data_IF_559453118551
#
_entry.id   IF_559453118551
#
_cell.length_a   1.000
_cell.length_b   1.000
_cell.length_c   1.000
_cell.angle_alpha   90.00
_cell.angle_beta   90.00
_cell.angle_gamma   90.00
#
_symmetry.space_group_name_H-M   'P 1'
#
loop_
_entity.id
_entity.type
_entity.pdbx_description
1 polymer ?
#
# COMPACT_ATOMS: atom_id res chain seq x y z
N UNK A 1 16.54 14.96 36.97
CA UNK A 1 16.79 14.24 35.75
C UNK A 1 16.38 15.26 34.95
N UNK A 2 17.30 15.07 33.88
CA UNK A 2 16.67 15.76 32.36
C UNK A 2 15.66 15.27 31.66
N UNK A 3 14.60 16.05 31.65
CA UNK A 3 13.59 15.38 30.89
C UNK A 3 14.20 15.68 29.41
N UNK A 4 13.83 14.44 28.74
CA UNK A 4 14.10 14.46 27.62
C UNK A 4 13.55 15.25 26.67
N UNK A 5 14.28 16.49 26.03
CA UNK A 5 13.46 17.14 24.79
C UNK A 5 12.22 16.53 24.08
N UNK A 6 11.65 16.91 24.01
CA UNK A 6 10.66 16.34 23.09
C UNK A 6 11.11 16.97 21.86
N UNK A 7 11.30 16.41 20.42
CA UNK A 7 11.35 17.03 19.14
C UNK A 7 10.37 17.27 18.92
N UNK A 8 10.20 18.54 17.73
CA UNK A 8 9.30 18.83 16.80
C UNK A 8 8.09 18.20 16.86
N UNK A 9 8.47 16.79 16.24
CA UNK A 9 7.77 16.27 15.52
C UNK A 9 6.72 14.89 16.34
N UNK A 10 7.45 14.99 17.82
CA UNK A 10 7.02 14.05 18.80
C UNK A 10 5.72 15.35 19.50
N UNK A 11 5.41 16.45 19.22
CA UNK A 11 4.49 17.57 19.87
C UNK A 11 3.46 17.54 18.97
N UNK A 12 2.01 17.21 19.64
CA UNK A 12 1.19 17.57 19.10
C UNK A 12 0.83 18.97 19.99
N UNK A 13 0.68 19.96 19.91
CA UNK A 13 0.01 21.06 20.47
C UNK A 13 -1.30 21.21 20.54
N UNK A 14 -2.26 21.75 21.16
CA UNK A 14 -3.71 22.59 21.30
C UNK A 14 -3.71 23.42 21.81
N UNK A 15 -5.02 23.78 21.77
CA UNK A 15 -5.74 25.04 22.58
C UNK A 15 -6.05 24.44 23.64
N UNK A 16 -6.87 25.12 24.80
CA UNK A 16 -7.58 24.49 25.61
C UNK A 16 -8.79 24.22 25.54
N UNK A 17 -9.50 24.20 24.25
CA UNK A 17 -11.01 23.52 23.50
C UNK A 17 -9.99 22.75 22.52
N UNK A 18 -9.60 21.91 23.04
CA UNK A 18 -8.83 21.01 21.92
C UNK A 18 -8.36 21.43 20.37
N UNK A 19 -8.42 22.26 20.12
CA UNK A 19 -7.98 22.99 18.53
C UNK A 19 -6.51 22.63 18.90
N UNK A 20 -5.80 21.75 17.30
CA UNK A 20 -4.98 21.50 17.08
C UNK A 20 -4.52 22.53 16.65
N UNK A 21 -3.08 23.01 17.19
CA UNK A 21 -2.12 23.66 16.32
C UNK A 21 -1.20 23.11 15.14
N UNK A 22 -1.58 23.51 14.01
CA UNK A 22 -1.07 22.40 13.09
C UNK A 22 -0.16 23.55 11.82
N UNK A 23 0.23 24.36 12.22
CA UNK A 23 0.63 25.11 10.89
C UNK A 23 1.64 26.07 11.92
N UNK A 24 2.74 25.35 11.60
CA UNK A 24 4.24 25.82 12.08
C UNK A 24 4.48 27.32 11.09
N UNK A 25 3.67 28.03 10.53
CA UNK A 25 4.50 29.44 9.82
C UNK A 25 3.31 30.20 9.66
N UNK A 26 2.51 29.99 11.27
CA UNK A 26 1.56 30.48 11.50
C UNK A 26 2.13 31.53 13.01
N UNK A 27 2.25 32.79 13.24
CA UNK A 27 2.08 33.51 14.53
C UNK A 27 1.54 33.28 15.78
N UNK A 28 1.53 33.02 16.59
CA UNK A 28 0.32 32.87 17.96
C UNK A 28 -0.75 34.07 17.77
N UNK A 29 -0.13 35.33 17.01
CA UNK A 29 -1.34 36.01 17.04
C UNK A 29 -2.56 35.63 15.94
N UNK A 30 -1.85 35.39 14.84
CA UNK A 30 -2.87 34.65 13.56
C UNK A 30 -3.62 33.41 14.21
N UNK A 31 -3.17 32.71 15.69
CA UNK A 31 -3.83 31.97 16.09
C UNK A 31 -4.72 31.79 17.08
N UNK A 32 -4.89 33.47 16.97
CA UNK A 32 -5.55 34.06 18.12
C UNK A 32 -5.37 33.35 19.60
N UNK A 33 -3.71 33.25 19.80
CA UNK A 33 -3.28 32.83 20.99
C UNK A 33 -2.66 34.29 21.70
N UNK A 34 -3.32 34.74 22.87
CA UNK A 34 -2.68 35.41 23.48
C UNK A 34 -1.78 35.65 25.24
N UNK A 35 -1.20 36.38 25.54
CA UNK A 35 -0.81 36.25 26.75
C UNK A 35 -1.45 35.53 27.89
N UNK A 36 -0.97 34.77 28.42
CA UNK A 36 -1.89 34.33 29.38
C UNK A 36 -2.54 32.76 28.92
N UNK A 37 -3.37 32.66 28.11
CA UNK A 37 -3.38 31.31 27.46
C UNK A 37 -2.69 30.25 27.71
N UNK A 38 -3.57 29.02 27.81
CA UNK A 38 -2.70 27.64 27.40
C UNK A 38 -2.72 26.87 26.65
N UNK A 39 -1.40 26.41 26.53
CA UNK A 39 -1.23 25.57 24.94
C UNK A 39 -0.88 24.09 26.06
N UNK A 40 -1.48 23.06 25.51
CA UNK A 40 -1.06 21.69 25.57
C UNK A 40 -0.44 21.03 25.04
N UNK A 41 0.54 20.51 25.63
CA UNK A 41 1.34 19.10 24.82
C UNK A 41 1.31 18.00 24.82
N UNK A 42 0.90 17.46 23.65
CA UNK A 42 0.74 15.69 23.94
C UNK A 42 1.88 15.47 23.24
N UNK A 43 2.86 14.64 24.22
CA UNK A 43 3.65 13.69 23.50
C UNK A 43 3.27 12.36 22.63
N UNK A 44 3.51 12.76 21.78
CA UNK A 44 3.00 11.49 20.29
C UNK A 44 4.05 10.71 20.44
N UNK A 45 5.08 10.42 21.15
CA UNK A 45 5.86 8.95 21.07
C UNK A 45 6.86 8.92 19.81
N UNK A 46 7.84 8.17 19.66
CA UNK A 46 8.62 7.93 18.60
C UNK A 46 8.03 8.19 17.15
N UNK A 47 8.44 8.85 16.42
CA UNK A 47 7.90 8.98 14.89
C UNK A 47 9.15 9.07 14.09
N UNK A 48 8.12 8.19 12.72
CA UNK A 48 9.04 7.87 11.99
C UNK A 48 8.35 8.27 10.17
N UNK A 49 9.41 8.88 9.53
CA UNK A 49 8.60 9.31 8.22
C UNK A 49 7.44 8.43 7.79
N UNK A 50 6.37 9.04 6.79
CA UNK A 50 5.48 8.32 6.02
C UNK A 50 6.30 7.60 4.57
N UNK A 51 7.04 8.20 3.99
CA UNK A 51 7.65 8.03 3.04
C UNK A 51 8.96 6.74 3.62
N UNK A 52 9.71 6.76 4.80
CA UNK A 52 10.29 5.63 5.12
C UNK A 52 9.72 4.31 5.43
N UNK A 53 8.35 4.34 5.83
CA UNK A 53 7.55 3.66 6.15
C UNK A 53 7.21 2.57 4.85
N UNK A 54 6.44 3.43 3.50
CA UNK A 54 6.48 3.10 2.65
C UNK A 54 7.30 2.65 2.03
N UNK A 55 8.37 2.98 1.87
CA UNK A 55 9.98 2.71 1.02
C UNK A 55 9.81 0.40 1.91
N UNK A 56 10.21 0.85 3.21
CA UNK A 56 10.51 -0.87 3.98
C UNK A 56 9.21 -1.75 3.49
N UNK A 57 8.13 -1.01 3.64
CA UNK A 57 7.09 -1.81 3.40
C UNK A 57 7.09 -2.61 1.77
N UNK A 58 6.85 -2.22 1.13
CA UNK A 58 7.05 -2.41 -0.48
C UNK A 58 8.17 -3.26 -0.98
N UNK A 59 9.49 -2.90 0.14
CA UNK A 59 10.95 -3.26 -0.67
C UNK A 59 10.42 -5.05 0.10
N UNK A 60 10.06 -5.37 1.03
CA UNK A 60 9.65 -6.78 1.55
C UNK A 60 9.14 -7.99 0.05
N UNK A 61 8.13 -7.38 -0.28
CA UNK A 61 7.79 -8.29 -1.26
C UNK A 61 8.60 -8.20 -2.60
N UNK A 62 9.46 -7.13 -2.78
CA UNK A 62 9.91 -6.66 -4.25
C UNK A 62 11.91 -7.94 -3.94
N UNK A 63 12.11 -7.76 -2.82
CA UNK A 63 13.13 -8.84 -2.12
C UNK A 63 12.63 -10.28 -2.20
N UNK A 64 11.75 -10.44 -1.63
CA UNK A 64 10.98 -11.97 -1.02
C UNK A 64 10.90 -13.10 -2.41
N UNK A 65 10.14 -12.02 -3.06
CA UNK A 65 8.93 -12.73 -4.75
C UNK A 65 10.30 -13.18 -5.35
N UNK A 66 11.54 -12.45 -5.73
CA UNK A 66 12.26 -13.04 -6.65
C UNK A 66 13.49 -14.01 -5.05
N UNK A 67 14.16 -13.78 -4.34
CA UNK A 67 14.45 -15.04 -3.21
C UNK A 67 13.46 -16.05 -2.99
N UNK A 68 12.51 -16.11 -3.54
CA UNK A 68 11.29 -17.28 -3.02
C UNK A 68 11.00 -18.34 -4.63
N UNK A 69 11.37 -17.37 -5.77
CA UNK A 69 11.34 -17.61 -6.38
C UNK A 69 12.59 -18.52 -6.89
N UNK A 70 13.61 -18.02 -6.53
CA UNK A 70 15.18 -18.74 -6.83
C UNK A 70 15.08 -19.93 -6.10
N UNK A 71 15.05 -20.19 -4.99
CA UNK A 71 14.88 -20.81 -3.83
C UNK A 71 13.75 -21.84 -4.13
N UNK A 72 12.79 -21.83 -4.36
CA UNK A 72 12.11 -22.78 -4.35
C UNK A 72 11.99 -24.39 -5.40
N UNK A 73 12.60 -24.48 -5.54
CA UNK A 73 13.28 -25.66 -6.70
C UNK A 73 13.91 -26.24 -6.09
N UNK A 74 15.15 -26.08 -5.06
CA UNK A 74 16.06 -26.45 -4.52
C UNK A 74 15.43 -26.57 -3.18
N UNK A 75 14.33 -25.92 -2.45
CA UNK A 75 13.45 -26.32 -1.47
C UNK A 75 12.52 -27.78 -1.59
N UNK A 76 12.29 -27.11 -2.42
CA UNK A 76 11.04 -28.59 -3.11
C UNK A 76 12.01 -30.24 -3.34
N UNK A 77 12.76 -29.86 -4.19
CA UNK A 77 13.93 -30.85 -4.06
C UNK A 77 14.42 -31.78 -3.44
N UNK A 78 15.05 -30.94 -1.80
CA UNK A 78 14.90 -31.61 -0.56
C UNK A 78 13.71 -32.38 -0.31
N UNK A 79 12.71 -32.10 -0.57
CA UNK A 79 11.61 -32.83 0.41
C UNK A 79 11.07 -33.82 -1.33
N UNK A 80 11.67 -34.17 -1.97
CA UNK A 80 11.65 -35.53 -3.44
C UNK A 80 10.64 -34.68 -4.42
N UNK A 81 10.59 -33.56 -4.74
CA UNK A 81 9.70 -32.96 -5.34
C UNK A 81 10.15 -31.84 -6.15
N UNK A 82 10.85 -32.58 -7.58
CA UNK A 82 11.47 -31.51 -8.36
C UNK A 82 9.80 -30.76 -9.49
N UNK A 83 10.18 -30.01 -9.90
CA UNK A 83 9.04 -29.30 -10.96
C UNK A 83 9.46 -28.09 -11.97
N UNK A 84 9.52 -27.76 -12.88
CA UNK A 84 9.45 -26.64 -13.76
C UNK A 84 8.42 -25.35 -13.44
N UNK A 85 9.00 -24.51 -13.31
CA UNK A 85 7.66 -23.17 -13.57
C UNK A 85 6.80 -23.05 -14.73
N UNK A 86 6.02 -23.15 -14.78
CA UNK A 86 4.81 -22.62 -15.42
C UNK A 86 4.71 -21.41 -16.31
N UNK A 87 4.42 -21.03 -17.18
CA UNK A 87 4.52 -19.54 -17.72
C UNK A 87 3.36 -18.43 -16.80
N UNK A 88 2.17 -18.68 -16.45
CA UNK A 88 1.95 -18.11 -15.18
C UNK A 88 2.49 -17.94 -14.32
N UNK A 89 3.28 -18.82 -13.43
CA UNK A 89 4.27 -17.89 -12.45
C UNK A 89 4.82 -17.62 -12.68
N UNK A 90 6.12 -17.43 -13.82
CA UNK A 90 7.00 -16.79 -14.30
C UNK A 90 6.25 -15.25 -14.59
N UNK A 91 4.94 -15.57 -15.00
CA UNK A 91 4.51 -13.82 -15.76
C UNK A 91 3.95 -13.03 -14.44
N UNK A 92 3.44 -14.01 -13.23
CA UNK A 92 2.86 -13.31 -11.69
C UNK A 92 4.30 -13.08 -11.82
N UNK A 93 5.53 -13.33 -11.89
CA UNK A 93 6.96 -12.66 -10.47
C UNK A 93 6.71 -11.42 -10.88
N UNK A 94 6.79 -11.40 -12.68
CA UNK A 94 7.16 -10.22 -13.40
C UNK A 94 6.04 -8.60 -12.72
N UNK A 95 4.86 -9.22 -12.86
CA UNK A 95 3.69 -8.56 -12.44
C UNK A 95 3.64 -8.15 -11.34
N UNK A 96 3.78 -9.33 -10.40
CA UNK A 96 4.21 -8.80 -8.63
C UNK A 96 5.47 -7.77 -8.84
N UNK A 97 6.69 -7.72 -9.04
CA UNK A 97 7.65 -7.15 -9.26
C UNK A 97 7.47 -5.49 -9.74
N UNK A 98 6.87 -5.50 -10.81
CA UNK A 98 6.15 -4.34 -11.18
C UNK A 98 5.36 -3.72 -10.65
N UNK A 99 4.20 -4.42 -9.85
CA UNK A 99 3.29 -3.56 -9.33
C UNK A 99 4.15 -3.26 -8.31
N UNK A 100 5.26 -3.57 -7.23
CA UNK A 100 5.88 -3.17 -6.18
C UNK A 100 6.93 -1.89 -6.34
N UNK A 101 7.61 -2.10 -7.59
CA UNK A 101 8.56 -0.87 -7.89
C UNK A 101 7.63 0.41 -8.54
N UNK A 102 6.58 -0.09 -9.07
CA UNK A 102 5.85 0.78 -9.01
C UNK A 102 5.12 1.95 -8.15
N UNK A 103 4.94 1.24 -6.99
CA UNK A 103 4.56 1.67 -5.68
C UNK A 103 5.68 2.25 -4.95
N UNK A 104 7.31 1.83 -4.84
CA UNK A 104 8.50 2.59 -4.60
C UNK A 104 8.37 3.77 -5.56
N UNK A 105 8.08 3.96 -6.90
CA UNK A 105 8.47 5.00 -7.48
C UNK A 105 7.32 5.94 -7.54
N UNK A 106 5.68 5.37 -6.74
CA UNK A 106 4.83 6.79 -6.12
C UNK A 106 5.32 6.98 -5.25
N UNK A 107 5.58 5.82 -4.12
CA UNK A 107 6.02 6.74 -2.90
C UNK A 107 7.20 8.05 -2.60
N UNK A 108 8.22 7.75 -3.94
CA UNK A 108 9.46 8.41 -4.25
C UNK A 108 8.82 10.18 -4.57
N UNK A 109 8.06 9.66 -5.49
CA UNK A 109 7.79 10.64 -6.66
C UNK A 109 6.52 11.81 -6.42
N UNK A 110 5.62 10.36 -6.09
CA UNK A 110 3.91 10.72 -6.89
C UNK A 110 3.56 11.60 -5.29
N UNK A 111 3.43 10.33 -4.36
CA UNK A 111 2.53 10.48 -2.64
C UNK A 111 2.85 12.18 -2.32
N UNK A 112 1.74 12.79 -2.24
CA UNK A 112 2.16 13.78 -0.92
C UNK A 112 1.43 13.56 0.02
N UNK A 113 2.14 13.77 1.26
CA UNK A 113 1.64 13.72 2.90
C UNK A 113 1.30 14.20 3.26
N UNK A 114 -0.16 14.32 4.38
CA UNK A 114 -0.55 15.39 4.73
C UNK A 114 0.35 15.53 6.39
N UNK A 115 1.01 14.93 6.34
CA UNK A 115 1.78 14.89 7.90
C UNK A 115 3.27 14.18 7.30
N UNK A 116 4.12 14.86 8.05
CA UNK A 116 5.37 14.41 7.96
C UNK A 116 5.71 13.24 8.36
N UNK A 117 4.91 12.75 9.81
CA UNK A 117 5.60 11.14 10.64
C UNK A 117 4.34 10.73 10.74
N UNK A 118 4.45 9.64 11.56
CA UNK A 118 3.94 8.28 12.13
C UNK A 118 4.59 7.78 13.05
N UNK A 119 3.56 7.54 14.37
CA UNK A 119 3.97 6.47 15.07
C UNK A 119 4.54 5.83 14.61
N UNK A 120 6.30 5.31 15.07
CA UNK A 120 7.01 4.44 14.70
C UNK A 120 6.38 3.07 14.59
N UNK A 121 5.93 2.49 15.71
CA UNK A 121 5.05 1.15 15.49
C UNK A 121 4.69 0.95 14.71
N UNK A 122 3.70 1.80 13.73
CA UNK A 122 3.20 1.39 12.72
C UNK A 122 3.76 1.00 11.61
N UNK A 123 5.23 0.78 11.45
CA UNK A 123 5.95 0.22 10.76
C UNK A 123 6.15 -1.51 10.95
N UNK A 124 5.72 -2.16 11.87
CA UNK A 124 6.03 -3.55 12.26
C UNK A 124 4.07 -3.94 11.75
N UNK A 125 3.07 -3.14 11.98
CA UNK A 125 1.46 -3.34 11.50
C UNK A 125 1.42 -3.96 9.75
N UNK A 126 2.63 -2.81 9.63
CA UNK A 126 2.09 -2.24 8.10
C UNK A 126 3.17 -3.09 7.02
N UNK A 127 4.81 -3.06 7.60
CA UNK A 127 5.29 -4.18 7.02
C UNK A 127 5.10 -5.69 7.31
N UNK A 128 4.14 -6.23 8.63
CA UNK A 128 3.65 -7.65 8.76
C UNK A 128 2.66 -7.94 7.20
N UNK A 129 1.86 -6.51 7.14
CA UNK A 129 0.73 -7.40 5.80
C UNK A 129 1.68 -7.13 4.74
N UNK A 130 2.60 -6.44 4.15
CA UNK A 130 3.32 -6.49 3.30
C UNK A 130 4.66 -7.81 2.94
N UNK A 131 5.43 -7.69 3.76
CA UNK A 131 6.36 -8.66 3.93
C UNK A 131 5.15 -10.34 4.49
N UNK A 132 5.01 -10.31 4.94
CA UNK A 132 4.56 -11.96 5.49
C UNK A 132 2.74 -12.48 4.42
N UNK A 133 2.32 -11.29 4.36
CA UNK A 133 0.50 -11.91 3.60
C UNK A 133 1.37 -11.44 1.68
N UNK A 134 1.87 -10.39 1.43
CA UNK A 134 2.28 -10.37 -0.27
C UNK A 134 3.28 -10.89 -0.61
N UNK A 135 4.30 -10.68 0.78
CA UNK A 135 6.47 -11.09 0.39
C UNK A 135 6.37 -12.70 0.61
N UNK A 136 5.53 -13.22 2.02
CA UNK A 136 6.05 -14.88 2.09
C UNK A 136 5.11 -15.78 1.93
N UNK A 137 3.71 -15.16 2.11
CA UNK A 137 2.57 -16.01 1.71
C UNK A 137 2.36 -16.44 -0.02
N UNK A 138 1.89 -15.22 -0.44
CA UNK A 138 1.95 -15.24 -1.76
C UNK A 138 2.85 -15.81 -2.70
N UNK A 139 4.24 -15.34 -2.41
CA UNK A 139 5.23 -16.13 -3.57
C UNK A 139 5.43 -17.79 -2.67
N UNK A 140 5.58 -18.11 -1.76
CA UNK A 140 5.08 -19.71 -1.24
C UNK A 140 4.32 -20.59 -2.11
N UNK A 141 3.27 -19.79 -2.21
CA UNK A 141 1.97 -20.44 -2.47
C UNK A 141 2.30 -20.53 -3.82
N UNK A 142 2.32 -19.31 -4.78
CA UNK A 142 2.51 -19.16 -6.41
C UNK A 142 4.07 -19.68 -6.59
N UNK A 143 4.88 -19.75 -5.94
CA UNK A 143 6.57 -20.38 -6.42
C UNK A 143 5.92 -21.90 -5.81
N UNK A 144 5.19 -22.71 -5.80
CA UNK A 144 4.98 -24.09 -5.74
C UNK A 144 5.01 -25.10 -6.55
N UNK A 145 5.43 -26.28 -6.32
CA UNK A 145 4.88 -27.55 -7.23
C UNK A 145 3.55 -27.32 -7.39
N UNK A 146 2.98 -27.46 -6.75
CA UNK A 146 1.43 -27.30 -7.34
C UNK A 146 0.83 -26.53 -8.35
N UNK A 147 1.55 -25.34 -9.05
CA UNK A 147 1.44 -24.23 -9.52
C UNK A 147 2.60 -24.57 -10.68
N UNK A 148 3.10 -25.82 -11.01
CA UNK A 148 4.65 -25.59 -11.62
C UNK A 148 3.67 -26.16 -13.14
N UNK A 149 4.60 -26.23 -14.31
CA UNK A 149 4.25 -26.72 -15.51
C UNK A 149 3.75 -27.92 -15.29
N UNK A 150 3.85 -28.68 -14.49
CA UNK A 150 2.85 -30.32 -14.72
C UNK A 150 1.59 -30.03 -14.15
N UNK A 151 1.57 -29.03 -12.81
CA UNK A 151 0.02 -29.32 -12.64
C UNK A 151 -0.79 -28.40 -13.36
N UNK A 152 -0.15 -27.34 -14.46
CA UNK A 152 -1.30 -26.33 -14.50
C UNK A 152 -1.62 -26.83 -16.41
N UNK A 153 -0.74 -27.92 -16.61
CA UNK A 153 -0.80 -28.55 -18.32
C UNK A 153 -2.25 -28.83 -18.44
N UNK A 154 -2.51 -28.61 -19.35
CA UNK A 154 -4.19 -29.05 -20.39
C UNK A 154 -5.18 -28.63 -19.28
N UNK A 155 -4.71 -26.98 -18.53
CA UNK A 155 -6.15 -26.23 -18.03
C UNK A 155 -5.94 -25.11 -18.33
N UNK A 156 -7.08 -24.09 -18.16
CA UNK A 156 -7.00 -22.92 -18.57
C UNK A 156 -5.60 -22.08 -18.44
N UNK A 157 -5.27 -22.47 -17.03
CA UNK A 157 -3.82 -21.50 -16.67
C UNK A 157 -2.93 -21.48 -18.27
N UNK A 158 -2.45 -22.85 -18.33
CA UNK A 158 -1.33 -23.60 -19.93
C UNK A 158 -1.89 -22.59 -21.31
N UNK A 159 -3.45 -21.61 -21.06
CA UNK A 159 -3.26 -21.19 -22.63
C UNK A 159 -2.68 -19.84 -22.37
N UNK A 160 -2.12 -19.37 -23.07
CA UNK A 160 -1.32 -17.93 -23.17
C UNK A 160 -2.35 -17.05 -23.31
N UNK A 161 -3.74 -17.27 -24.21
CA UNK A 161 -4.86 -16.28 -24.55
C UNK A 161 -5.40 -16.11 -23.26
N UNK A 162 -5.65 -17.23 -22.07
CA UNK A 162 -6.04 -17.09 -20.85
C UNK A 162 -5.09 -15.62 -19.85
N UNK A 163 -3.91 -16.49 -20.09
CA UNK A 163 -2.95 -15.85 -18.79
C UNK A 163 -2.62 -13.87 -19.77
N UNK A 164 -2.64 -13.67 -21.04
CA UNK A 164 -2.79 -12.55 -21.73
C UNK A 164 -3.65 -11.61 -21.66
N UNK A 165 -4.60 -12.40 -21.23
CA UNK A 165 -6.48 -11.31 -21.13
C UNK A 165 -6.21 -11.15 -19.80
N UNK A 166 -5.51 -11.52 -18.45
CA UNK A 166 -5.43 -11.32 -17.14
C UNK A 166 -3.93 -10.57 -16.91
N UNK A 167 -3.02 -10.43 -17.94
CA UNK A 167 -1.89 -9.28 -18.39
C UNK A 167 -2.52 -7.97 -18.37
N UNK A 168 -3.53 -8.31 -19.43
CA UNK A 168 -4.44 -6.80 -19.93
C UNK A 168 -4.88 -6.28 -19.07
N UNK A 169 -5.94 -6.72 -18.28
CA UNK A 169 -6.78 -6.57 -17.11
C UNK A 169 -5.77 -5.64 -16.24
N UNK A 170 -4.71 -6.16 -15.65
CA UNK A 170 -3.87 -6.08 -14.63
C UNK A 170 -3.66 -5.00 -15.28
N UNK A 171 -2.55 -4.50 -16.23
CA UNK A 171 -1.92 -2.74 -16.77
C UNK A 171 -2.59 -2.09 -16.92
N UNK A 172 -4.19 -2.04 -17.41
CA UNK A 172 -5.01 -1.56 -17.31
C UNK A 172 -5.61 -0.60 -16.34
N UNK A 173 -5.20 -2.00 -15.23
CA UNK A 173 -6.09 -1.47 -13.52
C UNK A 173 -4.81 -0.32 -12.86
N UNK A 174 -3.28 -0.87 -13.47
CA UNK A 174 -1.98 -0.16 -12.77
C UNK A 174 -1.76 0.42 -13.33
N UNK A 175 -2.39 1.19 -14.68
CA UNK A 175 -2.66 2.48 -15.24
C UNK A 175 -3.24 3.40 -14.68
N UNK A 176 -4.69 2.95 -14.64
CA UNK A 176 -6.00 3.94 -13.89
C UNK A 176 -5.42 4.12 -12.15
N UNK A 177 -4.66 2.92 -11.90
CA UNK A 177 -4.48 3.37 -10.23
C UNK A 177 -3.03 4.18 -9.90
N UNK A 178 -2.50 4.43 -10.93
CA UNK A 178 -1.32 5.29 -11.26
C UNK A 178 -1.58 6.78 -11.50
N UNK A 179 -2.80 6.68 -12.48
CA UNK A 179 -3.52 8.21 -12.98
C UNK A 179 -4.15 8.58 -11.48
N UNK A 180 -5.09 7.47 -10.82
CA UNK A 180 -5.49 8.21 -10.05
C UNK A 180 -5.05 8.56 -8.53
N UNK A 181 -3.40 8.30 -8.38
CA UNK A 181 -2.62 8.94 -7.54
C UNK A 181 -2.10 10.09 -8.21
N UNK A 182 -2.03 10.04 -9.89
CA UNK A 182 -1.25 11.66 -10.50
C UNK A 182 -2.42 12.62 -10.15
N UNK A 183 -3.80 12.63 -10.48
CA UNK A 183 -4.48 13.27 -10.24
C UNK A 183 -4.76 13.69 -8.49
N UNK A 184 -4.51 12.83 -7.67
CA UNK A 184 -4.33 13.37 -5.69
C UNK A 184 -3.00 13.98 -5.69
N UNK A 185 -2.24 13.86 -6.40
CA UNK A 185 -1.01 14.80 -6.50
C UNK A 185 -0.85 16.08 -6.78
N UNK A 186 -1.67 16.40 -7.93
CA UNK A 186 -2.26 17.69 -8.30
C UNK A 186 -2.85 18.67 -7.96
N UNK A 187 -4.16 18.47 -6.90
CA UNK A 187 -4.75 18.75 -5.71
C UNK A 187 -4.06 19.05 -4.71
N UNK A 188 -2.87 18.65 -4.99
CA UNK A 188 -2.08 18.98 -3.47
C UNK A 188 -1.18 19.78 -3.63
N UNK A 189 -0.92 21.43 -4.20
CA UNK A 189 0.28 22.15 -3.71
C UNK A 189 1.45 21.22 -3.19
N UNK A 190 2.85 21.61 -3.30
CA UNK A 190 3.83 21.20 -2.57
C UNK A 190 4.16 22.06 -1.05
N UNK A 191 4.28 21.25 -0.23
CA UNK A 191 4.26 22.08 1.12
C UNK A 191 2.80 22.79 1.94
N UNK A 192 1.60 22.62 1.24
CA UNK A 192 0.26 22.50 1.73
C UNK A 192 -0.50 21.71 2.29
N UNK A 193 -1.40 21.74 3.48
CA UNK A 193 -2.28 20.73 4.02
C UNK A 193 -3.72 20.63 3.14
N UNK A 194 -3.53 21.82 2.07
CA UNK A 194 -5.07 22.17 1.68
C UNK A 194 -5.52 20.58 0.99
N UNK A 195 -6.82 20.67 1.27
CA UNK A 195 -7.53 19.47 1.00
C UNK A 195 -8.80 20.04 -0.31
N UNK A 196 -8.65 19.16 -1.51
CA UNK A 196 -9.42 19.80 -2.38
C UNK A 196 -10.38 18.39 -2.64
N UNK A 197 -11.80 17.83 -3.62
CA UNK A 197 -12.44 17.31 -4.10
C UNK A 197 -11.46 17.10 -5.13
N UNK A 198 -11.17 15.58 -5.29
CA UNK A 198 -10.88 15.38 -6.64
C UNK A 198 -12.13 15.15 -7.58
N UNK A 199 -12.26 15.01 -8.86
CA UNK A 199 -13.17 15.50 -9.47
C UNK A 199 -12.36 14.73 -11.10
N UNK A 200 -12.94 14.56 -11.86
CA UNK A 200 -12.96 13.80 -13.28
C UNK A 200 -12.47 11.77 -13.27
N UNK A 201 -11.80 11.66 -14.38
CA UNK A 201 -11.52 10.29 -14.34
C UNK A 201 -12.86 9.61 -14.05
N UNK A 202 -12.41 8.39 -13.07
CA UNK A 202 -12.94 7.72 -12.41
C UNK A 202 -13.61 7.95 -10.96
N UNK A 203 -13.31 9.28 -10.87
CA UNK A 203 -13.54 9.68 -9.29
C UNK A 203 -15.15 10.27 -9.58
N UNK A 204 -15.85 10.56 -10.51
CA UNK A 204 -16.98 11.01 -10.43
C UNK A 204 -17.76 9.04 -10.60
N UNK A 205 -17.51 8.59 -10.77
CA UNK A 205 -18.07 6.75 -10.59
C UNK A 205 -17.27 6.16 -8.92
N UNK A 206 -16.29 6.58 -8.84
CA UNK A 206 -16.26 6.00 -7.54
C UNK A 206 -15.61 6.68 -6.22
N UNK A 207 -15.66 6.65 -4.80
CA UNK A 207 -14.97 7.78 -3.90
C UNK A 207 -13.26 7.37 -4.18
N UNK A 208 -13.02 6.21 -4.81
CA UNK A 208 -11.57 6.05 -4.12
C UNK A 208 -10.97 5.27 -5.42
N UNK A 209 -11.14 5.56 -6.44
CA UNK A 209 -10.37 5.34 -8.00
C UNK A 209 -9.46 4.24 -7.50
N UNK A 210 -8.16 5.06 -6.50
CA UNK A 210 -7.28 4.36 -6.74
C UNK A 210 -7.31 2.93 -5.54
N UNK A 211 -7.94 2.63 -4.75
CA UNK A 211 -8.48 1.47 -4.22
C UNK A 211 -9.18 0.19 -5.06
N UNK A 212 -9.95 0.88 -5.50
CA UNK A 212 -10.71 0.17 -7.17
C UNK A 212 -10.11 -0.71 -8.05
N UNK A 213 -8.63 0.35 -8.32
CA UNK A 213 -7.88 -0.31 -9.53
C UNK A 213 -7.13 -0.71 -8.66
N UNK A 214 -6.57 -1.02 -7.37
CA UNK A 214 -5.59 -1.85 -6.65
C UNK A 214 -6.42 -3.33 -6.68
N UNK A 215 -7.50 -3.11 -6.13
CA UNK A 215 -8.21 -4.49 -6.14
C UNK A 215 -8.22 -5.12 -7.40
N UNK A 216 -8.72 -4.54 -8.39
CA UNK A 216 -9.12 -4.84 -10.00
C UNK A 216 -7.44 -5.86 -10.08
N UNK A 217 -6.61 -4.80 -10.02
CA UNK A 217 -5.25 -5.58 -10.15
C UNK A 217 -4.79 -6.97 -9.68
N UNK A 218 -5.56 -7.02 -8.35
CA UNK A 218 -5.43 -8.17 -7.40
C UNK A 218 -5.54 -9.31 -7.60
N UNK A 219 -7.19 -9.04 -7.84
CA UNK A 219 -8.26 -9.93 -8.48
C UNK A 219 -7.83 -10.62 -9.85
N UNK A 220 -7.49 -9.65 -10.82
CA UNK A 220 -6.65 -10.11 -12.23
C UNK A 220 -5.86 -10.94 -12.43
N UNK A 221 -4.44 -10.87 -10.45
CA UNK A 221 -3.46 -11.91 -10.70
C UNK A 221 -4.41 -13.17 -9.88
N UNK A 222 -5.44 -13.19 -8.64
CA UNK A 222 -5.74 -14.29 -8.41
C UNK A 222 -6.59 -14.96 -9.27
N UNK A 223 -7.07 -14.36 -10.22
CA UNK A 223 -7.79 -15.37 -11.52
C UNK A 223 -6.96 -16.12 -12.28
N UNK A 224 -5.69 -14.92 -12.88
CA UNK A 224 -4.95 -15.44 -13.41
C UNK A 224 -4.22 -16.67 -12.69
N UNK A 225 -4.22 -16.92 -11.67
CA UNK A 225 -3.35 -18.25 -11.10
C UNK A 225 -3.99 -19.07 -10.47
N UNK A 226 -5.06 -18.88 -9.84
CA UNK A 226 -6.18 -19.59 -9.42
C UNK A 226 -5.59 -20.05 -7.68
N UNK A 227 -4.53 -19.78 -7.17
CA UNK A 227 -4.23 -19.86 -5.83
C UNK A 227 -5.31 -19.46 -5.03
N UNK A 228 -5.07 -20.56 -3.98
CA UNK A 228 -5.24 -19.90 -2.94
C UNK A 228 -4.86 -19.02 -1.78
N UNK A 229 -3.44 -18.74 -1.70
CA UNK A 229 -2.69 -17.68 -0.90
C UNK A 229 -2.70 -16.59 -1.96
N UNK A 230 -2.80 -16.36 -3.48
CA UNK A 230 -3.44 -15.40 -3.99
C UNK A 230 -5.00 -14.96 -4.12
N UNK A 231 -5.95 -15.69 -3.77
CA UNK A 231 -7.00 -15.61 -2.92
C UNK A 231 -6.94 -15.06 -1.81
N UNK A 232 -6.42 -15.71 -0.85
CA UNK A 232 -6.24 -14.96 0.88
C UNK A 232 -6.16 -13.80 0.74
N UNK A 233 -4.80 -13.62 0.28
CA UNK A 233 -4.03 -12.00 -0.17
C UNK A 233 -5.48 -11.08 -0.52
N UNK A 234 -5.60 -11.21 -2.14
CA UNK A 234 -6.83 -10.38 -2.18
C UNK A 234 -7.89 -9.96 -1.77
N UNK A 235 -8.33 -11.61 -0.88
CA UNK A 235 -9.54 -10.81 0.33
C UNK A 235 -9.15 -9.99 1.42
N UNK A 236 -8.17 -10.30 2.20
CA UNK A 236 -7.20 -9.29 3.29
C UNK A 236 -7.38 -8.20 2.97
N UNK A 237 -5.95 -8.18 1.92
CA UNK A 237 -6.10 -6.77 1.34
C UNK A 237 -7.70 -5.54 1.24
N UNK A 238 -8.14 -6.37 0.10
CA UNK A 238 -9.53 -5.78 -0.10
C UNK A 238 -10.33 -4.98 1.34
N UNK A 239 -10.20 -6.23 1.94
CA UNK A 239 -11.14 -5.78 3.41
C UNK A 239 -10.01 -5.13 4.08
N UNK A 240 -8.85 -4.91 4.22
CA UNK A 240 -8.62 -3.36 4.77
C UNK A 240 -8.98 -2.44 3.96
N UNK A 241 -8.59 -2.46 2.72
CA UNK A 241 -8.77 -1.24 2.17
C UNK A 241 -10.96 -0.82 2.31
N UNK A 242 -11.15 -1.56 2.06
CA UNK A 242 -13.04 -1.26 2.38
C UNK A 242 -13.14 -0.92 4.08
N UNK A 243 -12.52 -1.70 4.70
CA UNK A 243 -12.50 -0.89 6.48
C UNK A 243 -12.49 0.69 6.48
N UNK A 244 -11.05 0.87 6.05
CA UNK A 244 -10.14 1.64 5.61
C UNK A 244 -10.95 2.54 4.92
N UNK A 245 -11.69 2.77 4.16
CA UNK A 245 -12.96 3.44 3.24
C UNK A 245 -14.13 3.94 4.26
N UNK A 246 -14.62 3.24 4.96
CA UNK A 246 -15.65 2.99 5.64
C UNK A 246 -15.53 4.07 6.89
N UNK A 247 -13.84 4.31 7.67
CA UNK A 247 -13.56 5.11 8.61
C UNK A 247 -13.07 6.37 8.06
N UNK A 248 -12.96 6.89 6.55
CA UNK A 248 -12.63 7.63 5.92
C UNK A 248 -13.45 8.37 5.37
N UNK A 249 -14.96 8.00 5.06
CA UNK A 249 -16.18 8.65 4.39
C UNK A 249 -16.85 9.23 5.17
N UNK A 250 -17.05 10.66 4.85
CA UNK A 250 -17.94 11.08 5.96
C UNK A 250 -19.46 10.23 5.77
N UNK A 251 -19.73 10.70 7.13
CA UNK A 251 -20.77 10.08 7.15
C UNK A 251 -22.17 10.18 6.58
N UNK A 252 -22.87 9.64 6.21
CA UNK A 252 -24.37 10.13 5.39
C UNK A 252 -25.33 11.24 6.17
N UNK A 253 -25.15 11.23 7.83
CA UNK A 253 -25.20 12.03 9.05
C UNK A 253 -24.68 13.20 9.10
N UNK A 254 -23.13 13.43 8.21
CA UNK A 254 -22.43 14.94 8.55
C UNK A 254 -22.71 16.00 7.28
N UNK A 255 -23.69 15.50 6.37
CA UNK A 255 -24.33 16.62 5.22
C UNK A 255 -25.59 17.23 4.97
#
# INVERSE_FOLDING_TARGET
MVQPRLTTERQRLTTEDKVPLLEDDKTLESLNLRSGDKVYVKDLGPQIGWRTVFFVEYAGPLLIHPLVYLLAPHVWASFGRSFTYSTVQQVTLVLVLLHFAKREFESAFIHRFSNSTMPAFNIFKNSGHYWLLSGVLLSIGIYSPFEGQQAVRGTVRDDPRYIGAFVIIWTLAELGNFYSHYILMTLRPKGTRVRQIPRGFAFELVSCPNYFFEMVAWVAITLMNLSLSALIFTVVSTAQMTVCLLYTSPSPRDK
#
